data_IF_511831435631
#
_entry.id   IF_511831435631
#
_cell.length_a   1.000
_cell.length_b   1.000
_cell.length_c   1.000
_cell.angle_alpha   90.00
_cell.angle_beta   90.00
_cell.angle_gamma   90.00
#
_symmetry.space_group_name_H-M   'P 1'
#
loop_
_entity.id
_entity.type
_entity.pdbx_description
1 polymer ?
#
# COMPACT_ATOMS: atom_id res chain seq x y z
N UNK A 1 51.49 43.45 -50.00
CA UNK A 1 49.65 43.14 -49.97
C UNK A 1 49.70 43.17 -48.25
N UNK A 2 49.45 44.39 -47.53
CA UNK A 2 49.32 43.98 -46.08
C UNK A 2 47.82 43.01 -45.74
N UNK A 3 47.50 42.35 -45.15
CA UNK A 3 46.73 41.72 -44.11
C UNK A 3 46.15 42.17 -42.88
N UNK A 4 45.38 43.27 -42.49
CA UNK A 4 45.53 43.34 -41.21
C UNK A 4 44.21 42.18 -40.34
N UNK A 5 45.10 41.98 -39.94
CA UNK A 5 44.19 40.52 -39.12
C UNK A 5 43.42 41.31 -37.69
N UNK A 6 42.37 41.92 -37.98
CA UNK A 6 41.78 42.62 -36.44
C UNK A 6 41.77 41.72 -35.03
N UNK A 7 42.14 41.66 -34.08
CA UNK A 7 42.12 41.08 -33.09
C UNK A 7 41.05 41.09 -32.33
N UNK A 8 39.64 40.29 -32.73
CA UNK A 8 38.64 39.97 -31.85
C UNK A 8 39.35 39.68 -30.85
N UNK A 9 38.82 40.78 -29.22
CA UNK A 9 39.10 40.65 -28.42
C UNK A 9 38.12 39.59 -27.50
N UNK A 10 38.17 38.08 -27.12
CA UNK A 10 37.01 37.54 -26.36
C UNK A 10 37.01 38.59 -25.01
N UNK A 11 36.24 38.97 -24.87
CA UNK A 11 35.28 40.00 -23.93
C UNK A 11 35.32 38.72 -22.55
N UNK A 12 36.48 38.06 -22.51
CA UNK A 12 36.41 36.63 -20.67
C UNK A 12 35.99 37.68 -19.71
N UNK A 13 34.88 38.19 -19.13
CA UNK A 13 34.48 38.14 -18.17
C UNK A 13 34.53 36.93 -16.94
N UNK A 14 35.10 36.68 -16.41
CA UNK A 14 35.03 35.87 -15.43
C UNK A 14 33.98 36.38 -14.14
N UNK A 15 33.49 34.90 -13.95
CA UNK A 15 32.83 34.85 -12.82
C UNK A 15 33.33 35.84 -11.86
N UNK A 16 32.40 36.22 -10.74
CA UNK A 16 32.89 37.06 -9.44
C UNK A 16 32.55 35.90 -8.50
N UNK A 17 33.47 36.05 -7.75
CA UNK A 17 33.05 34.90 -6.19
C UNK A 17 31.72 35.34 -5.32
N UNK A 18 31.45 36.50 -5.73
CA UNK A 18 30.12 37.00 -5.07
C UNK A 18 28.51 36.58 -6.04
N UNK A 19 28.95 36.68 -7.30
CA UNK A 19 27.86 35.98 -7.99
C UNK A 19 27.50 34.82 -7.43
N UNK A 20 28.79 33.94 -7.38
CA UNK A 20 28.75 32.98 -7.08
C UNK A 20 28.30 32.40 -5.58
N UNK A 21 28.64 33.30 -4.37
CA UNK A 21 28.15 33.58 -3.16
C UNK A 21 26.42 33.53 -3.31
N UNK A 22 25.79 34.62 -3.95
CA UNK A 22 24.72 34.71 -3.91
C UNK A 22 23.65 33.99 -4.39
N UNK A 23 24.02 33.29 -5.64
CA UNK A 23 23.56 31.75 -6.32
C UNK A 23 23.60 31.01 -5.13
N UNK A 24 24.81 30.33 -4.60
CA UNK A 24 24.54 29.72 -3.29
C UNK A 24 23.83 29.26 -2.15
N UNK A 25 23.40 30.85 -2.07
CA UNK A 25 22.59 31.25 -0.84
C UNK A 25 21.04 31.13 -1.32
N UNK A 26 20.96 31.35 -2.68
CA UNK A 26 19.53 31.45 -3.02
C UNK A 26 18.96 29.88 -3.26
N UNK A 27 20.22 28.88 -3.34
CA UNK A 27 19.80 27.30 -3.93
C UNK A 27 19.72 26.78 -2.66
N UNK A 28 20.36 27.42 -1.54
CA UNK A 28 20.01 26.91 0.40
C UNK A 28 18.92 27.30 0.89
N UNK A 29 18.37 28.50 0.34
CA UNK A 29 17.00 29.21 0.91
C UNK A 29 15.89 28.16 0.38
N UNK A 30 15.93 27.72 -1.23
CA UNK A 30 15.13 27.14 -2.13
C UNK A 30 15.21 25.32 -1.50
N UNK A 31 16.20 24.97 -1.40
CA UNK A 31 16.25 23.49 -0.59
C UNK A 31 15.74 23.69 0.76
N UNK A 32 15.76 24.48 1.71
CA UNK A 32 15.51 24.34 2.83
C UNK A 32 13.91 24.40 3.37
N UNK A 33 13.13 24.96 2.08
CA UNK A 33 11.63 25.01 2.04
C UNK A 33 11.06 23.69 1.26
N UNK A 34 12.15 23.44 0.28
CA UNK A 34 11.62 22.22 -0.55
C UNK A 34 11.41 20.61 0.12
N UNK A 35 12.60 20.21 1.08
CA UNK A 35 12.76 19.33 1.90
C UNK A 35 11.93 18.57 3.05
N UNK A 36 10.81 19.31 3.42
CA UNK A 36 9.88 18.87 4.81
C UNK A 36 8.70 18.87 3.73
N UNK A 37 8.48 19.20 2.81
CA UNK A 37 7.05 18.99 1.81
C UNK A 37 7.24 17.74 1.07
N UNK A 38 8.25 17.23 0.75
CA UNK A 38 8.76 16.38 -0.02
C UNK A 38 8.65 15.39 0.37
N UNK A 39 9.07 14.88 2.06
CA UNK A 39 9.38 13.79 2.40
C UNK A 39 7.23 13.63 3.02
N UNK A 40 6.62 14.36 3.60
CA UNK A 40 5.14 14.26 3.59
C UNK A 40 4.33 13.44 2.10
N UNK A 41 5.07 14.43 1.04
CA UNK A 41 4.23 13.83 -0.11
C UNK A 41 4.66 12.40 -0.50
N UNK A 42 5.88 11.92 -0.35
CA UNK A 42 6.32 10.67 -0.30
C UNK A 42 5.61 9.79 0.60
N UNK A 43 5.32 10.06 2.28
CA UNK A 43 4.95 9.63 2.73
C UNK A 43 3.09 9.20 2.54
N UNK A 44 2.49 10.21 1.99
CA UNK A 44 1.25 10.58 1.37
C UNK A 44 0.98 9.50 0.76
N UNK A 45 2.25 8.86 -0.58
CA UNK A 45 1.87 8.45 -1.77
C UNK A 45 2.71 6.62 -1.06
N UNK A 46 2.82 6.43 -0.31
CA UNK A 46 3.46 5.39 0.55
C UNK A 46 1.64 4.89 1.51
N UNK A 47 1.59 5.56 1.65
CA UNK A 47 -0.22 5.22 2.13
C UNK A 47 -0.81 5.16 1.44
N UNK A 48 -1.35 5.58 0.31
CA UNK A 48 -2.31 5.88 -0.95
C UNK A 48 -1.84 4.25 -1.82
N UNK A 49 -0.67 3.99 -1.97
CA UNK A 49 -0.37 2.65 -2.80
C UNK A 49 -1.04 1.18 -1.61
N UNK A 50 -0.42 1.21 -0.19
CA UNK A 50 -0.90 0.52 0.85
C UNK A 50 -2.95 0.28 0.52
N UNK A 51 -3.74 1.08 0.71
CA UNK A 51 -5.02 1.38 0.06
C UNK A 51 -5.60 1.18 -0.87
N UNK A 52 -4.67 1.50 -2.33
CA UNK A 52 -4.96 0.57 -3.48
C UNK A 52 -4.49 -0.99 -3.25
N UNK A 53 -3.23 -1.01 -2.97
CA UNK A 53 -2.77 -2.82 -2.85
C UNK A 53 -4.09 -3.48 -2.33
N UNK A 54 -4.70 -2.86 -1.08
CA UNK A 54 -5.89 -3.80 0.00
C UNK A 54 -6.84 -4.34 -1.07
N UNK A 55 -7.56 -2.68 -1.86
CA UNK A 55 -8.30 -2.22 -3.08
C UNK A 55 -8.36 -3.65 -3.69
N UNK A 56 -7.49 -3.47 -4.18
CA UNK A 56 -7.39 -4.71 -5.49
C UNK A 56 -7.20 -5.96 -5.11
N UNK A 57 -6.62 -6.49 -3.77
CA UNK A 57 -7.32 -7.72 -3.19
C UNK A 57 -8.64 -7.66 -2.88
N UNK A 58 -9.19 -6.81 -2.08
CA UNK A 58 -10.86 -6.81 -1.65
C UNK A 58 -11.65 -7.05 -3.55
N UNK A 59 -10.99 -6.58 -4.03
CA UNK A 59 -12.00 -6.74 -5.26
C UNK A 59 -11.87 -8.19 -6.16
N UNK A 60 -10.52 -9.00 -5.98
CA UNK A 60 -9.80 -10.12 -6.60
C UNK A 60 -11.15 -10.97 -5.35
N UNK A 61 -11.03 -10.66 -4.28
CA UNK A 61 -11.76 -11.87 -2.96
C UNK A 61 -12.92 -12.02 -3.63
N UNK A 62 -13.82 -10.60 -3.55
CA UNK A 62 -15.21 -10.55 -4.26
C UNK A 62 -15.53 -11.68 -5.19
N UNK A 63 -14.78 -11.20 -6.66
CA UNK A 63 -14.57 -11.99 -7.51
C UNK A 63 -14.44 -13.44 -7.38
N UNK A 64 -13.65 -13.52 -6.51
CA UNK A 64 -13.01 -15.19 -6.28
C UNK A 64 -14.95 -15.93 -5.85
N UNK A 65 -15.43 -14.72 -5.20
CA UNK A 65 -16.41 -15.08 -4.28
C UNK A 65 -17.81 -15.33 -4.76
N UNK A 66 -17.46 -14.41 -6.03
CA UNK A 66 -18.93 -14.84 -7.06
C UNK A 66 -18.94 -15.82 -8.01
N UNK A 67 -17.76 -16.31 -8.29
CA UNK A 67 -17.39 -17.46 -8.77
C UNK A 67 -17.89 -18.77 -8.04
N UNK A 68 -17.35 -18.48 -7.21
CA UNK A 68 -17.24 -20.04 -6.18
C UNK A 68 -18.37 -20.20 -5.03
N UNK A 69 -18.64 -19.35 -4.36
CA UNK A 69 -19.31 -19.02 -3.65
C UNK A 69 -18.72 -19.27 -1.85
N UNK A 70 -17.29 -18.96 -2.13
CA UNK A 70 -16.34 -19.02 -1.08
C UNK A 70 -15.20 -18.15 -1.14
N UNK A 71 -14.74 -17.56 -0.04
CA UNK A 71 -13.30 -16.86 -0.38
C UNK A 71 -12.45 -18.26 -0.64
N UNK A 72 -10.99 -17.43 -1.32
CA UNK A 72 -9.86 -18.38 -1.59
C UNK A 72 -9.73 -18.88 -0.37
N UNK A 73 -9.10 -20.40 0.00
CA UNK A 73 -8.33 -20.74 0.69
C UNK A 73 -6.81 -20.25 0.54
N UNK A 74 -6.67 -19.98 2.17
CA UNK A 74 -5.30 -19.65 2.12
C UNK A 74 -4.42 -21.24 2.20
N UNK A 75 -3.50 -20.87 1.91
CA UNK A 75 -2.59 -22.31 2.43
C UNK A 75 -2.77 -22.49 3.90
N UNK A 76 -2.43 -23.97 4.43
CA UNK A 76 -3.12 -24.03 5.64
C UNK A 76 -3.21 -22.90 6.40
N UNK A 77 -4.17 -22.70 7.47
CA UNK A 77 -4.05 -22.00 8.30
C UNK A 77 -3.45 -21.49 8.91
N UNK A 78 -1.86 -22.07 9.10
CA UNK A 78 -0.78 -21.52 10.14
C UNK A 78 0.16 -21.37 8.76
N UNK A 79 0.64 -20.29 9.53
CA UNK A 79 2.04 -19.44 8.51
C UNK A 79 2.57 -20.85 8.19
N UNK A 80 2.81 -21.24 6.97
CA UNK A 80 3.75 -21.99 6.64
C UNK A 80 4.98 -21.31 6.26
N UNK A 81 6.45 -20.95 6.77
CA UNK A 81 7.70 -20.53 6.27
C UNK A 81 8.34 -21.48 5.02
N UNK A 82 7.96 -22.25 4.79
CA UNK A 82 8.49 -23.34 3.93
C UNK A 82 7.80 -24.18 2.94
N UNK A 83 6.88 -23.21 2.77
CA UNK A 83 5.89 -23.69 1.44
C UNK A 83 5.81 -21.85 0.11
N UNK A 84 6.23 -22.71 -1.07
CA UNK A 84 5.92 -21.44 -1.79
C UNK A 84 4.81 -20.68 -1.81
N UNK A 85 4.13 -20.55 -0.89
CA UNK A 85 2.81 -19.64 -0.15
C UNK A 85 3.35 -18.48 -0.17
N UNK A 86 2.56 -17.71 -1.10
CA UNK A 86 2.50 -16.29 -1.65
C UNK A 86 2.12 -15.17 -0.06
N UNK A 87 2.17 -15.75 1.20
CA UNK A 87 1.41 -15.46 2.28
C UNK A 87 0.21 -15.24 2.46
N UNK A 88 -0.56 -16.19 1.86
CA UNK A 88 -1.89 -16.92 1.82
C UNK A 88 -2.48 -16.15 0.41
N UNK A 89 -2.03 -15.76 -0.52
CA UNK A 89 -2.32 -15.39 -2.07
C UNK A 89 -2.32 -15.97 -3.17
N UNK A 90 -1.68 -17.66 -2.60
CA UNK A 90 -1.49 -18.55 -3.56
C UNK A 90 -2.84 -18.34 -4.98
N UNK A 91 -4.18 -19.27 -3.92
CA UNK A 91 -5.04 -19.58 -4.90
C UNK A 91 -6.03 -18.41 -5.37
N UNK A 92 -5.63 -17.28 -4.94
CA UNK A 92 -6.08 -16.00 -5.95
C UNK A 92 -4.99 -15.89 -7.76
N UNK A 93 -4.46 -17.12 -7.85
CA UNK A 93 -3.70 -16.63 -8.95
C UNK A 93 -4.16 -18.42 -9.87
N UNK A 94 -3.84 -19.51 -8.33
CA UNK A 94 -4.25 -20.91 -8.95
C UNK A 94 -5.29 -20.92 -8.56
N UNK A 95 -6.19 -22.26 -9.73
CA UNK A 95 -7.25 -23.10 -9.42
C UNK A 95 -7.08 -24.16 -8.38
N UNK A 96 -7.75 -23.84 -7.01
CA UNK A 96 -7.99 -24.86 -5.47
C UNK A 96 -8.73 -26.01 -5.54
N UNK A 97 -9.57 -25.98 -6.66
CA UNK A 97 -10.00 -27.15 -6.52
C UNK A 97 -11.58 -27.14 -6.47
N UNK A 98 -11.90 -25.74 -6.15
CA UNK A 98 -13.12 -24.95 -6.25
C UNK A 98 -14.33 -25.54 -7.56
N UNK A 99 -15.33 -25.63 -6.90
CA UNK A 99 -16.05 -25.48 -8.50
C UNK A 99 -16.47 -23.90 -8.82
N UNK A 100 -16.64 -23.50 -10.25
CA UNK A 100 -17.07 -22.43 -10.11
C UNK A 100 -15.95 -21.54 -10.81
N UNK A 101 -14.73 -21.75 -10.61
CA UNK A 101 -13.56 -20.92 -10.31
C UNK A 101 -13.07 -20.68 -12.41
N UNK A 102 -12.92 -19.23 -12.19
CA UNK A 102 -12.75 -18.78 -13.07
C UNK A 102 -11.79 -17.71 -13.27
N UNK A 103 -10.90 -17.98 -12.58
CA UNK A 103 -9.74 -17.20 -12.16
C UNK A 103 -8.46 -16.70 -13.34
N UNK A 104 -7.50 -16.37 -13.26
CA UNK A 104 -6.82 -15.74 -11.92
C UNK A 104 -7.86 -14.71 -11.36
N UNK A 105 -8.09 -14.35 -10.38
CA UNK A 105 -8.20 -13.24 -10.18
C UNK A 105 -7.23 -12.05 -9.75
N UNK A 106 -5.88 -12.25 -9.55
CA UNK A 106 -4.48 -11.58 -9.22
C UNK A 106 -3.61 -11.68 -10.59
N UNK A 107 -3.11 -10.82 -10.90
CA UNK A 107 -2.21 -11.12 -11.76
C UNK A 107 -0.86 -11.86 -11.17
N UNK A 108 -0.66 -11.15 -9.89
CA UNK A 108 0.14 -11.74 -9.16
C UNK A 108 0.11 -11.11 -7.45
N UNK A 109 0.90 -12.01 -6.89
CA UNK A 109 0.74 -11.70 -5.33
C UNK A 109 0.86 -10.26 -4.89
N UNK A 110 0.56 -9.27 -3.70
CA UNK A 110 0.99 -8.06 -3.77
C UNK A 110 3.02 -8.27 -3.15
N UNK A 111 3.28 -7.33 -3.60
CA UNK A 111 4.87 -7.42 -3.25
C UNK A 111 5.16 -6.26 -1.72
N UNK A 112 5.98 -6.65 -1.57
CA UNK A 112 6.06 -6.13 0.22
C UNK A 112 5.54 -5.03 0.31
N UNK A 113 5.15 -4.06 1.53
CA UNK A 113 4.54 -2.68 1.60
C UNK A 113 5.73 -1.76 1.63
N UNK A 114 5.62 -0.75 1.75
CA UNK A 114 6.45 0.61 1.31
C UNK A 114 7.53 0.91 2.66
N UNK A 115 6.84 0.03 3.31
CA UNK A 115 8.14 -0.26 4.82
C UNK A 115 8.63 -1.65 4.70
N UNK A 116 8.61 -2.36 4.15
CA UNK A 116 9.38 -3.50 3.93
C UNK A 116 8.90 -4.80 4.60
N UNK A 117 7.62 -4.83 4.92
CA UNK A 117 6.39 -5.48 6.45
C UNK A 117 6.03 -6.36 4.54
N UNK A 118 4.97 -7.31 4.89
CA UNK A 118 4.12 -8.05 4.35
C UNK A 118 2.68 -8.35 4.12
N UNK A 119 2.13 -8.44 3.13
CA UNK A 119 0.48 -8.64 3.26
C UNK A 119 0.19 -10.10 3.34
N UNK A 120 -1.04 -10.16 4.41
CA UNK A 120 -1.23 -11.47 4.39
C UNK A 120 -2.63 -12.07 4.52
N UNK A 121 -3.39 -12.56 3.78
CA UNK A 121 -4.54 -13.18 3.29
C UNK A 121 -4.78 -14.11 3.92
N UNK A 122 -5.57 -14.65 5.27
CA UNK A 122 -6.54 -15.73 5.40
C UNK A 122 -7.90 -15.98 5.40
N UNK A 123 -8.63 -16.98 5.52
CA UNK A 123 -9.86 -16.70 5.42
C UNK A 123 -10.19 -16.86 7.30
N UNK A 124 -11.52 -16.88 7.62
CA UNK A 124 -11.89 -16.49 8.84
C UNK A 124 -13.02 -16.83 9.16
N UNK A 125 -13.73 -16.62 10.31
CA UNK A 125 -15.22 -16.70 10.55
C UNK A 125 -15.80 -15.12 11.32
N UNK A 126 -16.26 -14.29 10.91
CA UNK A 126 -17.16 -13.59 11.91
C UNK A 126 -18.05 -13.55 12.85
N UNK A 127 -18.59 -13.14 14.00
CA UNK A 127 -19.73 -13.08 14.79
C UNK A 127 -19.36 -11.85 15.68
N UNK A 128 -20.69 -10.97 15.52
CA UNK A 128 -20.77 -9.96 16.50
C UNK A 128 -21.47 -8.91 15.72
N UNK A 129 -21.23 -7.85 16.15
CA UNK A 129 -22.21 -6.70 15.08
C UNK A 129 -21.29 -5.76 14.91
N UNK A 130 -21.57 -5.76 13.33
CA UNK A 130 -20.34 -4.73 12.18
C UNK A 130 -21.33 -3.34 11.97
N UNK A 131 -20.94 -2.47 11.63
CA UNK A 131 -22.17 -1.23 11.35
C UNK A 131 -21.41 -1.19 9.57
N UNK A 132 -22.63 -1.04 8.85
CA UNK A 132 -22.11 -0.44 7.23
C UNK A 132 -21.94 0.64 7.20
N UNK A 133 -21.73 1.30 5.68
CA UNK A 133 -21.33 2.26 5.64
C UNK A 133 -22.26 3.92 6.01
N UNK A 134 -23.22 3.44 6.79
CA UNK A 134 -24.35 4.29 6.75
C UNK A 134 -24.58 4.49 8.20
N UNK A 135 -23.65 3.74 8.89
CA UNK A 135 -23.43 3.37 10.54
C UNK A 135 -24.49 2.46 11.05
N UNK A 136 -25.48 2.03 10.47
CA UNK A 136 -26.68 0.64 10.75
C UNK A 136 -25.60 -0.59 11.35
N UNK A 137 -26.49 -0.73 12.40
CA UNK A 137 -25.54 -1.88 12.89
C UNK A 137 -26.09 -3.50 12.39
N UNK A 138 -25.39 -4.46 11.66
CA UNK A 138 -25.57 -5.43 10.93
C UNK A 138 -25.13 -6.42 12.21
N UNK A 139 -25.70 -7.18 12.21
CA UNK A 139 -25.65 -8.63 13.19
C UNK A 139 -24.90 -9.73 12.13
N UNK A 140 -23.45 -10.12 12.57
CA UNK A 140 -23.00 -11.44 12.13
C UNK A 140 -22.78 -12.26 12.94
N UNK A 141 -23.01 -13.50 12.30
CA UNK A 141 -23.12 -14.68 12.83
C UNK A 141 -22.27 -15.99 12.20
N UNK A 142 -21.10 -15.99 12.82
CA UNK A 142 -20.49 -17.45 12.06
C UNK A 142 -20.11 -16.92 10.36
N UNK A 143 -19.99 -15.33 10.05
CA UNK A 143 -20.05 -15.13 8.96
C UNK A 143 -19.12 -15.67 8.05
N UNK A 144 -18.68 -16.18 7.02
CA UNK A 144 -17.56 -16.48 6.10
C UNK A 144 -16.73 -15.05 5.96
N UNK A 145 -15.28 -14.69 6.30
CA UNK A 145 -14.75 -13.66 5.44
C UNK A 145 -13.57 -13.94 5.04
N UNK A 146 -12.93 -13.51 4.25
CA UNK A 146 -11.99 -12.68 4.39
C UNK A 146 -10.91 -11.84 5.36
N UNK A 147 -9.68 -11.89 5.61
CA UNK A 147 -9.46 -11.31 6.52
C UNK A 147 -7.56 -10.84 5.51
N UNK A 148 -7.58 -9.67 5.54
CA UNK A 148 -5.75 -8.89 4.76
C UNK A 148 -5.10 -8.13 6.11
N UNK A 149 -4.01 -8.51 6.22
CA UNK A 149 -3.06 -8.12 7.54
C UNK A 149 -2.23 -7.32 6.57
N UNK A 150 -1.71 -5.94 6.56
CA UNK A 150 -0.90 -5.23 6.24
C UNK A 150 0.30 -4.90 7.84
N UNK A 151 1.57 -5.53 7.33
CA UNK A 151 2.55 -5.41 8.49
C UNK A 151 3.76 -4.28 8.01
N UNK A 152 4.32 -4.08 9.15
CA UNK A 152 5.64 -3.94 9.19
C UNK A 152 5.98 -1.91 8.84
N UNK A 153 4.39 -1.51 9.83
CA UNK A 153 4.43 -0.13 9.89
C UNK A 153 5.57 0.38 10.88
N UNK A 154 6.81 1.58 10.50
CA UNK A 154 8.04 1.60 11.48
C UNK A 154 6.92 2.34 12.56
N UNK A 155 5.71 2.87 12.98
CA UNK A 155 5.30 3.57 13.91
C UNK A 155 4.03 3.53 14.30
N UNK A 156 3.57 3.74 15.09
CA UNK A 156 2.09 3.53 15.63
C UNK A 156 1.48 4.88 14.56
N UNK A 157 1.69 6.17 14.32
CA UNK A 157 1.07 7.17 13.84
C UNK A 157 1.26 6.61 12.48
N UNK A 158 2.13 6.47 11.85
CA UNK A 158 2.13 5.65 10.39
C UNK A 158 1.07 4.76 10.37
N UNK A 159 0.72 3.76 10.84
CA UNK A 159 -0.03 2.65 11.25
C UNK A 159 -1.57 3.33 11.28
N UNK A 160 -1.63 4.51 11.78
CA UNK A 160 -2.82 4.91 12.28
C UNK A 160 -3.54 6.14 11.05
N UNK A 161 -2.56 6.36 11.16
CA UNK A 161 -2.75 7.58 9.66
C UNK A 161 -3.10 6.34 8.07
N UNK A 162 -2.38 5.40 8.28
CA UNK A 162 -3.29 3.71 7.13
C UNK A 162 -4.71 3.89 7.58
N UNK A 163 -4.57 3.11 8.43
CA UNK A 163 -5.97 2.77 9.33
C UNK A 163 -7.06 3.75 8.60
N UNK A 164 -6.84 4.79 9.30
CA UNK A 164 -7.92 5.81 8.95
C UNK A 164 -8.35 5.54 7.18
N UNK A 165 -7.05 5.40 5.99
CA UNK A 165 -7.48 6.15 5.21
C UNK A 165 -8.39 4.53 4.47
N UNK A 166 -7.82 3.41 5.51
CA UNK A 166 -8.60 2.00 4.87
C UNK A 166 -10.35 2.28 5.35
N UNK A 167 -10.49 2.73 6.67
CA UNK A 167 -11.48 2.85 6.89
C UNK A 167 -12.80 3.77 6.44
N UNK A 168 -12.10 4.74 5.50
CA UNK A 168 -12.90 5.65 4.72
C UNK A 168 -13.06 4.75 3.67
N UNK A 169 -12.22 3.58 2.87
CA UNK A 169 -12.22 3.56 1.31
C UNK A 169 -12.01 2.17 1.31
N UNK A 170 -12.07 1.46 1.99
CA UNK A 170 -12.17 0.05 1.99
C UNK A 170 -13.39 -0.78 2.81
N UNK A 171 -13.42 -0.29 4.15
CA UNK A 171 -14.25 -0.66 4.92
C UNK A 171 -13.95 -1.56 6.24
N UNK A 172 -14.02 -2.07 7.65
CA UNK A 172 -13.95 -2.24 8.48
C UNK A 172 -12.09 -3.17 8.72
N UNK A 173 -11.87 -2.07 9.38
CA UNK A 173 -10.66 -3.14 10.28
C UNK A 173 -9.79 -2.82 11.53
N UNK A 174 -9.33 -3.64 11.83
CA UNK A 174 -8.79 -3.27 13.45
C UNK A 174 -7.12 -3.01 13.29
N UNK A 175 -6.60 -2.49 13.95
CA UNK A 175 -5.29 -2.47 14.09
C UNK A 175 -4.72 -3.10 15.81
N UNK A 176 -3.45 -3.59 15.33
CA UNK A 176 -2.53 -4.07 16.57
C UNK A 176 -1.21 -4.14 16.24
N UNK A 177 -0.62 -4.80 17.40
CA UNK A 177 1.21 -4.51 17.34
C UNK A 177 1.51 -5.77 18.19
N UNK A 178 2.28 -6.77 17.44
CA UNK A 178 3.05 -8.21 17.93
C UNK A 178 4.57 -7.73 17.67
N UNK A 179 4.78 -7.85 18.94
CA UNK A 179 6.81 -8.16 18.75
C UNK A 179 6.79 -7.12 18.69
N UNK A 180 6.74 -5.51 18.78
CA UNK A 180 7.13 -4.41 18.36
C UNK A 180 6.88 -3.75 17.32
N UNK A 181 5.88 -4.76 16.12
CA UNK A 181 5.76 -4.82 15.01
C UNK A 181 4.05 -4.08 14.46
N UNK A 182 3.88 -3.13 14.32
CA UNK A 182 2.65 -2.65 14.10
C UNK A 182 1.80 -3.30 12.91
N UNK A 183 0.65 -3.81 12.83
CA UNK A 183 -0.16 -4.02 11.63
C UNK A 183 -1.79 -3.69 11.58
N UNK A 184 -2.06 -3.76 10.54
CA UNK A 184 -3.39 -3.26 10.02
C UNK A 184 -4.50 -4.75 9.68
N UNK A 185 -5.25 -5.46 10.25
CA UNK A 185 -6.38 -6.43 9.66
C UNK A 185 -7.52 -5.77 8.95
N UNK A 186 -6.89 -6.49 8.07
CA UNK A 186 -8.73 -5.66 7.21
C UNK A 186 -10.32 -6.96 6.97
N UNK A 187 -11.03 -6.62 7.54
CA UNK A 187 -11.87 -7.29 7.12
C UNK A 187 -12.84 -7.42 6.13
N UNK A 188 -13.04 -7.98 5.36
CA UNK A 188 -13.87 -8.56 4.08
C UNK A 188 -15.19 -9.44 4.27
N UNK A 189 -16.32 -8.93 4.09
CA UNK A 189 -17.10 -10.11 3.98
C UNK A 189 -18.29 -9.74 2.93
N UNK A 190 -19.03 -10.68 2.75
CA UNK A 190 -20.24 -9.82 2.03
C UNK A 190 -21.18 -9.50 2.53
N UNK A 191 -21.63 -8.26 2.41
CA UNK A 191 -23.05 -7.76 2.92
C UNK A 191 -24.02 -8.10 2.25
N UNK A 192 -25.23 -8.67 3.10
CA UNK A 192 -26.43 -9.02 2.28
C UNK A 192 -26.87 -9.93 1.58
N UNK A 193 -26.34 -10.91 2.37
CA UNK A 193 -26.74 -12.25 1.40
C UNK A 193 -28.03 -12.86 2.88
#
# INVERSE_FOLDING_TARGET
>A
MVNSLSNLRRDSRGFTLVELLVVIAIIGILAAIITPSAFKAVEKAKISRVVADVRAIKAAGYAYYADTGDWPKAGQDSYDPGTADNYGFRYFMEADGSNGWNGPYLEKPPGLTPWGGHYRYWKSRITGTVYDAGGNPIAVNNTKCAVVTVGGFPDQGIRDAVDRRIRESVGYSYVGEENGTYYISVIIWMEGL
#
